data_IF_175291311327
#
_entry.id   IF_175291311327
#
_cell.length_a   1.000
_cell.length_b   1.000
_cell.length_c   1.000
_cell.angle_alpha   90.00
_cell.angle_beta   90.00
_cell.angle_gamma   90.00
#
_symmetry.space_group_name_H-M   'P 1'
#
loop_
_entity.id
_entity.type
_entity.pdbx_description
1 polymer ?
#
# COMPACT_ATOMS: atom_id res chain seq x y z
N UNK A 1 -15.43 14.16 -6.71
CA UNK A 1 -13.77 13.70 -6.46
C UNK A 1 -13.60 13.32 -4.89
N UNK A 2 -13.41 12.24 -4.52
CA UNK A 2 -13.32 11.41 -3.31
C UNK A 2 -11.48 12.57 -2.73
N UNK A 3 -11.97 12.58 -1.73
CA UNK A 3 -10.95 12.84 -1.11
C UNK A 3 -9.78 11.88 0.39
N UNK A 4 -8.54 12.34 0.30
CA UNK A 4 -7.68 11.86 1.10
C UNK A 4 -8.08 12.14 2.28
N UNK A 5 -7.55 11.18 3.78
CA UNK A 5 -7.67 12.35 4.83
C UNK A 5 -7.03 13.40 4.76
N UNK A 6 -5.86 13.40 4.23
CA UNK A 6 -4.66 14.25 4.13
C UNK A 6 -4.92 15.69 2.76
N UNK A 7 -6.50 15.69 2.45
CA UNK A 7 -6.84 16.37 1.54
C UNK A 7 -6.57 17.97 1.95
N UNK A 8 -6.64 18.56 3.33
CA UNK A 8 -7.09 19.63 3.82
C UNK A 8 -5.68 20.30 4.02
N UNK A 9 -4.43 19.40 4.46
CA UNK A 9 -2.75 19.60 4.60
C UNK A 9 -2.59 19.67 3.04
N UNK A 10 -2.73 19.05 2.04
CA UNK A 10 -2.08 19.36 1.01
C UNK A 10 -2.30 20.45 0.15
N UNK A 11 -3.91 21.08 0.49
CA UNK A 11 -4.70 22.20 -0.18
C UNK A 11 -3.86 23.83 1.02
N UNK A 12 -3.23 23.39 1.83
CA UNK A 12 -3.07 24.16 3.09
C UNK A 12 -1.13 24.16 2.79
N UNK A 13 -0.66 23.29 2.26
CA UNK A 13 0.36 23.46 1.73
C UNK A 13 0.50 24.16 0.33
N UNK A 14 -0.38 24.43 -0.22
CA UNK A 14 -0.31 25.08 -1.47
C UNK A 14 -0.28 24.03 -2.42
N UNK A 15 -0.35 22.50 -2.41
CA UNK A 15 -0.35 21.84 -3.93
C UNK A 15 -1.32 22.12 -4.76
N UNK A 16 -0.66 21.80 -5.82
CA UNK A 16 -1.36 21.80 -6.82
C UNK A 16 -2.32 20.08 -7.40
N UNK A 17 -3.83 20.77 -7.29
CA UNK A 17 -4.65 19.59 -7.19
C UNK A 17 -5.16 19.03 -8.58
N UNK A 18 -5.08 17.77 -8.85
CA UNK A 18 -5.62 17.20 -9.78
C UNK A 18 -6.83 16.14 -9.85
N UNK A 19 -7.78 15.72 -10.57
CA UNK A 19 -8.64 14.51 -10.57
C UNK A 19 -7.13 13.13 -11.28
N UNK A 20 -7.50 12.54 -10.33
CA UNK A 20 -6.50 11.42 -10.16
C UNK A 20 -7.61 10.16 -9.79
N UNK A 21 -7.69 9.42 -10.86
CA UNK A 21 -9.42 8.76 -10.96
C UNK A 21 -10.62 8.71 -10.04
N UNK A 22 -10.87 9.61 -9.96
CA UNK A 22 -12.04 10.20 -9.62
C UNK A 22 -11.73 10.95 -7.80
N UNK A 23 -9.76 10.86 -7.79
CA UNK A 23 -9.56 11.29 -6.77
C UNK A 23 -8.26 12.56 -6.40
N UNK A 24 -9.34 13.75 -5.70
CA UNK A 24 -8.47 15.06 -5.61
C UNK A 24 -6.84 14.53 -5.04
N UNK A 25 -5.91 14.27 -6.22
CA UNK A 25 -4.83 14.33 -5.53
C UNK A 25 -3.84 15.47 -5.60
N UNK A 26 -2.85 15.54 -4.84
CA UNK A 26 -1.79 16.48 -4.92
C UNK A 26 -0.83 16.65 -6.38
N UNK A 27 -0.47 17.00 -7.24
CA UNK A 27 0.15 16.13 -8.41
C UNK A 27 1.68 17.25 -8.01
N UNK A 28 1.77 18.46 -7.51
CA UNK A 28 3.12 19.02 -6.83
C UNK A 28 2.89 19.74 -6.08
N UNK A 29 3.98 20.63 -5.44
CA UNK A 29 3.87 21.52 -4.66
C UNK A 29 4.70 22.59 -5.04
N UNK A 30 4.97 22.69 -6.17
CA UNK A 30 5.52 24.19 -6.95
C UNK A 30 6.53 23.36 -8.83
N UNK A 31 6.84 22.57 -8.09
CA UNK A 31 8.46 21.95 -9.20
C UNK A 31 8.09 20.77 -9.29
N UNK A 32 7.91 19.74 -10.27
CA UNK A 32 7.88 18.31 -10.30
C UNK A 32 9.14 17.93 -10.65
N UNK A 33 9.96 18.86 -10.97
CA UNK A 33 11.52 18.18 -11.21
C UNK A 33 11.96 18.31 -9.88
N UNK A 34 11.83 19.50 -9.56
CA UNK A 34 12.64 19.76 -8.42
C UNK A 34 12.35 18.59 -6.80
N UNK A 35 11.05 18.28 -7.02
CA UNK A 35 10.30 16.98 -6.23
C UNK A 35 10.77 15.93 -6.62
N UNK A 36 10.91 15.43 -7.68
CA UNK A 36 11.56 14.47 -8.21
C UNK A 36 12.91 13.99 -7.70
N UNK A 37 13.71 15.14 -8.17
CA UNK A 37 15.18 14.76 -7.97
C UNK A 37 15.59 14.96 -6.37
N UNK A 38 14.58 15.42 -5.53
CA UNK A 38 14.54 15.28 -3.98
C UNK A 38 14.51 14.15 -3.80
N UNK A 39 13.56 12.97 -4.29
CA UNK A 39 13.44 11.64 -4.16
C UNK A 39 14.49 10.63 -4.40
N UNK A 40 15.17 11.03 -5.61
CA UNK A 40 16.14 10.55 -6.14
C UNK A 40 17.59 10.87 -5.40
N UNK A 41 17.73 11.87 -4.70
CA UNK A 41 19.01 12.53 -4.02
C UNK A 41 18.53 12.30 -2.43
N UNK A 42 17.37 12.44 -1.82
CA UNK A 42 17.16 12.36 -0.40
C UNK A 42 16.20 11.43 -0.25
N UNK A 43 15.12 12.47 0.39
CA UNK A 43 13.54 11.66 0.75
C UNK A 43 12.36 11.92 0.35
N UNK A 44 11.24 11.55 -0.01
CA UNK A 44 9.71 12.50 -0.36
C UNK A 44 9.22 11.68 0.55
N UNK A 45 8.01 12.36 0.53
CA UNK A 45 6.92 11.48 1.26
C UNK A 45 5.34 12.02 0.10
N UNK A 46 4.80 10.88 -0.05
CA UNK A 46 3.43 11.09 -0.74
C UNK A 46 2.91 10.12 0.12
N UNK A 47 1.20 10.82 -0.08
CA UNK A 47 -0.12 10.16 0.42
C UNK A 47 -0.43 9.53 -0.99
N UNK A 48 -0.98 8.24 -0.62
CA UNK A 48 -0.97 7.08 -1.61
C UNK A 48 -2.13 6.41 -0.89
N UNK A 49 -3.13 7.41 0.13
CA UNK A 49 -4.38 6.83 0.75
C UNK A 49 -5.46 6.51 -0.43
N UNK A 50 -5.17 6.76 -1.96
CA UNK A 50 -6.27 6.30 -2.78
C UNK A 50 -6.17 5.02 -2.87
N UNK A 51 -5.19 4.48 -2.44
CA UNK A 51 -5.03 2.79 -3.00
C UNK A 51 -6.19 2.12 -2.34
N UNK A 52 -6.52 1.49 -2.47
CA UNK A 52 -7.36 0.65 -1.42
C UNK A 52 -6.71 -0.76 -0.59
N UNK A 53 -7.11 -0.93 0.35
CA UNK A 53 -6.86 -2.01 1.30
C UNK A 53 -7.97 -2.93 1.78
N UNK A 54 -7.90 -3.78 1.71
CA UNK A 54 -9.27 -5.08 2.12
C UNK A 54 -7.82 -5.86 2.80
N UNK A 55 -9.33 -6.30 4.10
CA UNK A 55 -9.06 -7.45 4.82
C UNK A 55 -9.32 -8.90 4.47
N UNK A 56 -9.10 -9.74 4.29
CA UNK A 56 -9.04 -11.31 3.96
C UNK A 56 -9.09 -12.19 4.49
N UNK A 57 -9.79 -13.06 5.46
CA UNK A 57 -9.48 -13.82 6.35
C UNK A 57 -10.45 -14.73 6.92
N UNK A 58 -10.23 -15.97 7.69
CA UNK A 58 -11.02 -16.88 7.58
C UNK A 58 -10.11 -17.91 7.27
N UNK A 59 -10.98 -19.04 7.65
CA UNK A 59 -10.05 -20.75 7.39
C UNK A 59 -9.70 -21.06 6.10
N UNK A 60 -10.19 -20.66 4.84
CA UNK A 60 -10.32 -20.71 3.79
C UNK A 60 -9.06 -19.48 3.32
N UNK A 61 -9.31 -18.38 3.74
CA UNK A 61 -8.37 -17.21 3.14
C UNK A 61 -7.11 -17.42 2.33
N UNK A 62 -6.30 -18.21 2.60
CA UNK A 62 -4.97 -18.56 2.51
C UNK A 62 -5.50 -19.32 0.84
N UNK A 63 -6.06 -20.68 1.21
CA UNK A 63 -6.10 -21.39 -0.39
C UNK A 63 -7.33 -20.46 -1.41
N UNK A 64 -7.98 -19.78 -0.98
CA UNK A 64 -8.85 -18.68 -2.14
C UNK A 64 -8.09 -17.89 -2.33
N UNK A 65 -6.66 -16.96 -2.10
CA UNK A 65 -5.75 -16.46 -2.29
C UNK A 65 -4.62 -17.02 -3.03
N UNK A 66 -4.33 -18.03 -3.16
CA UNK A 66 -3.65 -19.18 -4.01
C UNK A 66 -4.29 -19.22 -5.32
N UNK A 67 -5.93 -19.44 -5.43
CA UNK A 67 -6.18 -19.53 -6.52
C UNK A 67 -6.42 -18.36 -7.24
N UNK A 68 -6.31 -16.99 -7.11
CA UNK A 68 -6.03 -15.58 -7.67
C UNK A 68 -5.28 -15.08 -7.79
N UNK A 69 -3.72 -15.32 -7.28
CA UNK A 69 -2.68 -14.68 -7.25
C UNK A 69 -1.63 -15.34 -7.77
N UNK A 70 -0.68 -14.56 -8.38
CA UNK A 70 0.52 -15.37 -9.14
C UNK A 70 1.42 -15.66 -8.60
N UNK A 71 1.33 -14.93 -7.14
CA UNK A 71 2.28 -15.46 -6.27
C UNK A 71 2.03 -16.46 -4.78
N UNK A 72 2.85 -17.17 -4.33
CA UNK A 72 1.79 -17.96 -3.37
C UNK A 72 1.91 -17.61 -2.20
N UNK A 73 0.39 -17.24 -1.70
CA UNK A 73 1.02 -16.81 -0.03
C UNK A 73 1.28 -17.60 1.07
N UNK A 74 1.17 -18.77 0.39
CA UNK A 74 1.48 -19.88 1.34
C UNK A 74 2.90 -19.71 1.57
N UNK A 75 3.69 -19.70 1.35
CA UNK A 75 5.47 -19.11 1.34
C UNK A 75 5.19 -17.83 2.12
N UNK A 76 4.14 -16.89 2.66
CA UNK A 76 4.33 -16.45 3.70
C UNK A 76 4.33 -16.69 5.07
N UNK A 77 5.33 -15.63 6.08
CA UNK A 77 4.93 -16.08 7.52
C UNK A 77 4.55 -14.69 7.67
N UNK A 78 3.72 -14.36 9.47
CA UNK A 78 3.48 -13.63 9.96
C UNK A 78 4.76 -12.47 9.62
N UNK A 79 3.66 -11.01 9.15
CA UNK A 79 5.02 -10.21 9.24
C UNK A 79 5.42 -10.11 7.77
N UNK A 80 5.11 -10.86 7.21
CA UNK A 80 6.09 -10.91 5.69
C UNK A 80 4.78 -10.28 4.48
N UNK A 81 5.80 -9.62 3.79
CA UNK A 81 4.40 -9.16 2.48
C UNK A 81 5.31 -9.65 1.20
N UNK A 82 4.44 -9.84 0.15
CA UNK A 82 4.78 -9.97 -1.27
C UNK A 82 4.39 -9.14 -2.51
N UNK A 83 4.93 -8.78 -3.49
CA UNK A 83 3.59 -8.45 -4.65
C UNK A 83 3.64 -9.52 -5.30
N UNK A 84 2.61 -9.58 -5.96
CA UNK A 84 1.39 -10.12 -6.73
C UNK A 84 1.02 -9.73 -7.76
N UNK A 85 0.54 -10.57 -8.74
CA UNK A 85 -0.37 -10.10 -9.96
C UNK A 85 -1.90 -10.72 -9.18
N UNK A 86 -2.87 -10.11 -9.44
CA UNK A 86 -4.07 -10.41 -9.69
C UNK A 86 -4.71 -11.09 -10.91
N UNK A 87 -5.07 -12.15 -11.00
CA UNK A 87 -5.56 -12.85 -12.73
C UNK A 87 -6.96 -13.53 -13.01
N UNK A 88 -7.61 -13.10 -13.73
CA UNK A 88 -8.45 -13.82 -14.02
C UNK A 88 -8.60 -15.36 -14.56
N UNK A 89 -9.93 -15.79 -14.63
CA UNK A 89 -10.00 -17.57 -15.05
C UNK A 89 -8.96 -17.62 -16.28
N UNK A 90 -8.89 -16.65 -17.24
CA UNK A 90 -8.04 -17.24 -18.36
C UNK A 90 -6.19 -16.41 -18.27
N UNK A 91 -5.50 -15.99 -17.03
CA UNK A 91 -4.41 -15.84 -16.62
C UNK A 91 -4.52 -14.42 -17.43
N UNK A 92 -5.40 -13.17 -17.63
CA UNK A 92 -5.12 -12.17 -17.48
C UNK A 92 -4.98 -11.25 -16.81
N UNK A 93 -4.14 -10.14 -16.19
CA UNK A 93 -3.85 -9.38 -15.34
C UNK A 93 -4.95 -8.48 -15.02
N UNK A 94 -5.67 -8.68 -13.81
CA UNK A 94 -6.49 -8.13 -13.44
C UNK A 94 -6.36 -6.38 -12.36
N UNK A 95 -5.08 -7.03 -11.87
CA UNK A 95 -4.44 -5.70 -11.04
C UNK A 95 -2.73 -6.01 -10.86
N UNK A 96 -2.38 -5.36 -10.03
CA UNK A 96 -1.04 -5.57 -9.17
C UNK A 96 -1.03 -4.89 -7.91
N UNK A 97 -0.69 -5.86 -7.17
CA UNK A 97 -0.42 -5.95 -5.25
C UNK A 97 0.07 -6.24 -4.53
N UNK A 98 0.21 -5.07 -3.40
CA UNK A 98 0.82 -5.91 -2.20
C UNK A 98 -0.06 -7.26 -1.37
N UNK A 99 0.70 -8.03 -1.17
CA UNK A 99 -0.34 -8.69 0.17
C UNK A 99 0.24 -8.97 1.46
N UNK A 100 -0.21 -8.82 2.79
CA UNK A 100 0.61 -8.38 3.89
C UNK A 100 -0.09 -9.82 4.54
N UNK A 101 0.91 -10.75 5.26
CA UNK A 101 0.73 -11.76 5.92
C UNK A 101 0.32 -11.32 7.44
N UNK A 102 -1.03 -11.03 7.33
CA UNK A 102 -1.01 -10.57 9.55
C UNK A 102 -1.44 -11.28 9.73
N UNK A 103 -1.11 -12.65 10.43
CA UNK A 103 -1.39 -13.88 10.87
C UNK A 103 -1.98 -15.15 9.93
N UNK A 104 -2.25 -16.32 10.83
CA UNK A 104 -2.32 -17.51 10.07
C UNK A 104 -3.97 -17.03 9.58
N UNK A 105 -4.22 -17.35 8.42
CA UNK A 105 -5.50 -16.81 7.63
C UNK A 105 -5.66 -15.68 7.40
N UNK A 106 -4.86 -14.23 7.85
CA UNK A 106 -5.14 -13.39 8.23
C UNK A 106 -4.17 -12.75 6.82
N UNK A 107 -5.09 -11.71 5.71
CA UNK A 107 -3.95 -11.24 5.08
C UNK A 107 -4.59 -9.41 5.19
N UNK A 108 -4.11 -9.01 4.63
CA UNK A 108 -4.24 -7.49 3.93
C UNK A 108 -3.59 -7.29 2.76
N UNK A 109 -4.71 -6.78 1.39
CA UNK A 109 -4.40 -6.45 0.02
C UNK A 109 -4.08 -5.21 0.03
N UNK A 110 -3.26 -4.41 -0.58
CA UNK A 110 -2.93 -3.20 -1.39
C UNK A 110 -2.98 -3.28 -2.60
N UNK A 111 -4.11 -2.84 -3.20
CA UNK A 111 -4.35 -2.61 -4.53
C UNK A 111 -4.49 -1.24 -5.18
N UNK A 112 -4.75 -1.21 -6.72
CA UNK A 112 -4.77 0.30 -6.95
C UNK A 112 -5.71 0.70 -6.71
N UNK A 113 -6.38 2.31 -7.22
CA UNK A 113 -7.91 2.88 -6.63
C UNK A 113 -8.15 2.83 -8.15
N UNK A 114 -7.49 2.72 -9.33
CA UNK A 114 -8.46 2.75 -10.80
C UNK A 114 -8.69 1.20 -10.96
N UNK A 115 -8.10 0.31 -10.25
CA UNK A 115 -8.50 -1.12 -10.78
C UNK A 115 -9.85 -1.67 -9.42
N UNK A 116 -10.33 -0.96 -8.55
CA UNK A 116 -11.20 -1.31 -7.76
C UNK A 116 -12.27 -1.77 -7.95
N UNK A 117 -12.60 -0.74 -9.25
CA UNK A 117 -14.43 -1.33 -9.83
C UNK A 117 -13.81 -2.67 -10.79
N UNK A 118 -12.67 -3.42 -10.66
CA UNK A 118 -13.10 -4.78 -11.19
C UNK A 118 -12.25 -5.68 -10.04
N UNK A 119 -11.49 -5.76 -9.13
CA UNK A 119 -10.94 -6.31 -8.21
C UNK A 119 -12.21 -6.02 -7.42
N UNK A 120 -12.79 -5.45 -6.91
CA UNK A 120 -13.78 -5.90 -5.53
C UNK A 120 -14.99 -6.89 -6.17
N UNK A 121 -15.80 -6.63 -7.71
CA UNK A 121 -16.64 -7.72 -8.09
C UNK A 121 -16.03 -8.85 -8.51
N UNK A 122 -14.82 -9.05 -8.12
CA UNK A 122 -13.94 -10.27 -8.83
C UNK A 122 -13.55 -11.29 -7.74
N UNK A 123 -13.26 -10.29 -6.54
CA UNK A 123 -13.27 -11.19 -5.21
C UNK A 123 -14.91 -11.76 -5.09
N UNK A 124 -15.49 -10.98 -5.40
CA UNK A 124 -17.46 -10.99 -4.69
C UNK A 124 -17.68 -12.59 -5.88
N UNK A 125 -17.31 -12.26 -6.70
CA UNK A 125 -17.92 -13.75 -8.00
C UNK A 125 -17.17 -14.83 -7.74
N UNK A 126 -15.59 -15.25 -6.70
CA UNK A 126 -14.92 -15.92 -6.23
C UNK A 126 -15.47 -16.14 -5.02
N UNK A 127 -16.48 -15.75 -4.46
CA UNK A 127 -16.50 -15.71 -3.25
C UNK A 127 -15.93 -15.60 -2.52
N UNK A 128 -15.03 -14.45 -2.01
CA UNK A 128 -14.06 -14.64 -1.23
C UNK A 128 -14.82 -13.06 -0.30
N UNK A 129 -14.47 -13.30 0.94
CA UNK A 129 -15.11 -12.85 2.22
C UNK A 129 -13.84 -11.64 2.16
N UNK A 130 -14.33 -10.29 2.17
CA UNK A 130 -13.11 -9.24 2.75
C UNK A 130 -14.20 -8.10 3.16
N UNK A 131 -13.31 -7.77 3.84
CA UNK A 131 -13.58 -6.09 4.36
C UNK A 131 -12.97 -4.89 4.09
N UNK A 132 -13.20 -3.98 3.54
CA UNK A 132 -12.81 -2.86 3.06
C UNK A 132 -11.86 -1.81 3.99
N UNK A 133 -11.08 -1.39 4.07
CA UNK A 133 -10.44 -0.72 5.22
C UNK A 133 -10.48 0.68 5.30
N UNK A 134 -11.15 1.65 4.52
CA UNK A 134 -11.83 3.02 3.98
C UNK A 134 -10.98 3.68 4.76
N UNK A 135 -11.02 3.45 6.43
CA UNK A 135 -10.60 4.31 7.48
C UNK A 135 -8.98 4.45 7.33
N UNK A 136 -8.26 3.43 6.76
CA UNK A 136 -6.93 3.82 6.85
C UNK A 136 -6.42 4.44 5.71
N UNK A 137 -5.53 5.50 6.43
CA UNK A 137 -4.43 6.14 4.89
C UNK A 137 -2.87 6.01 4.97
N UNK A 138 -2.17 5.61 3.76
CA UNK A 138 -0.89 5.29 3.43
C UNK A 138 -0.45 6.75 2.65
N UNK A 139 1.12 6.31 3.82
CA UNK A 139 1.47 7.29 3.21
C UNK A 139 3.28 6.41 2.76
N UNK A 140 4.10 6.69 1.95
CA UNK A 140 4.62 6.72 0.96
C UNK A 140 6.41 7.52 1.60
N UNK A 141 7.67 6.67 2.01
CA UNK A 141 8.20 7.61 2.18
C UNK A 141 9.78 6.71 1.85
N UNK A 142 9.70 7.70 0.47
CA UNK A 142 10.71 6.87 -0.71
C UNK A 142 12.31 7.67 -0.23
N UNK A 143 13.31 7.11 -1.09
CA UNK A 143 14.96 7.75 -1.35
C UNK A 143 15.92 7.43 -0.56
N UNK A 144 16.95 7.48 -1.09
CA UNK A 144 18.34 6.74 -0.08
C UNK A 144 18.28 7.80 1.55
N UNK A 145 17.75 8.35 1.59
CA UNK A 145 17.42 9.15 3.35
C UNK A 145 16.21 8.63 3.70
N UNK A 146 15.63 8.19 3.14
CA UNK A 146 14.24 7.49 3.72
C UNK A 146 13.86 6.97 4.79
N UNK A 147 14.78 6.58 5.51
CA UNK A 147 15.23 5.91 6.34
C UNK A 147 15.66 6.17 7.70
N UNK A 148 16.61 7.39 7.41
CA UNK A 148 16.89 8.15 8.52
C UNK A 148 16.13 9.21 8.42
N UNK A 149 15.57 9.96 7.74
CA UNK A 149 14.15 10.58 8.00
C UNK A 149 13.66 10.44 8.69
N UNK A 150 12.50 9.23 8.51
CA UNK A 150 11.31 8.46 8.94
C UNK A 150 11.95 8.35 11.06
N UNK A 151 13.23 7.24 11.02
CA UNK A 151 14.08 7.54 12.41
C UNK A 151 13.90 8.97 13.45
N UNK A 152 13.76 10.00 12.46
CA UNK A 152 13.88 11.00 13.57
C UNK A 152 12.42 11.84 13.69
N UNK A 153 11.51 11.28 12.96
CA UNK A 153 10.27 11.31 13.38
C UNK A 153 9.56 10.56 14.18
N UNK A 154 10.23 9.11 14.17
CA UNK A 154 9.56 8.09 14.89
C UNK A 154 10.75 7.74 15.62
N UNK A 155 11.17 8.06 16.27
CA UNK A 155 12.71 7.74 17.11
C UNK A 155 12.24 6.12 17.99
N UNK A 156 11.06 5.91 18.25
CA UNK A 156 10.82 4.90 19.20
C UNK A 156 10.88 3.78 18.48
N UNK A 157 10.63 3.65 17.00
CA UNK A 157 10.80 2.68 15.94
C UNK A 157 11.47 2.58 15.43
N UNK A 158 13.28 3.25 15.30
CA UNK A 158 14.40 3.46 14.60
C UNK A 158 14.45 2.10 14.73
N UNK A 159 14.82 1.65 15.51
CA UNK A 159 16.03 -0.08 15.78
C UNK A 159 14.96 -0.52 15.33
N UNK A 160 13.20 -1.33 15.67
CA UNK A 160 12.71 -2.13 14.53
C UNK A 160 12.68 -1.82 12.80
N UNK A 161 12.58 -0.45 12.42
CA UNK A 161 12.70 -0.02 11.12
C UNK A 161 14.17 -0.30 10.53
N UNK A 162 15.13 -0.22 11.65
CA UNK A 162 16.09 -0.50 10.81
C UNK A 162 16.56 -2.24 10.77
N UNK A 163 15.91 -3.20 11.34
CA UNK A 163 15.86 -4.38 11.67
C UNK A 163 15.05 -4.99 10.42
N UNK A 164 14.32 -4.09 10.18
CA UNK A 164 12.72 -4.52 9.21
C UNK A 164 13.67 -4.74 8.02
N UNK A 165 13.24 -6.06 7.56
CA UNK A 165 13.68 -6.73 5.86
C UNK A 165 12.87 -6.15 5.26
N UNK A 166 13.47 -5.93 3.82
CA UNK A 166 12.52 -6.18 2.59
C UNK A 166 11.72 -7.13 2.33
N UNK A 167 10.49 -6.17 2.27
CA UNK A 167 9.43 -7.20 2.20
C UNK A 167 8.82 -7.75 3.26
N UNK A 168 9.07 -7.01 4.41
CA UNK A 168 8.28 -7.48 5.86
C UNK A 168 7.80 -6.07 6.75
N UNK A 169 7.13 -6.37 7.41
CA UNK A 169 6.61 -5.31 8.21
C UNK A 169 6.56 -5.26 9.89
N UNK A 170 5.89 -4.48 10.43
CA UNK A 170 5.55 -4.94 11.50
C UNK A 170 4.23 -3.79 11.96
N UNK A 171 4.04 -4.17 13.02
CA UNK A 171 2.51 -3.19 13.65
C UNK A 171 3.41 -2.34 15.45
N UNK A 172 3.18 -1.34 15.39
CA UNK A 172 2.89 -0.68 16.87
C UNK A 172 1.79 0.74 16.36
N UNK A 173 1.29 1.02 18.24
CA UNK A 173 0.61 2.03 17.95
C UNK A 173 -0.90 2.19 16.97
N UNK A 174 -1.33 1.08 16.35
CA UNK A 174 -2.22 1.53 15.40
C UNK A 174 -1.50 1.84 13.84
N UNK A 175 -0.12 2.04 13.45
CA UNK A 175 0.35 1.97 12.69
C UNK A 175 1.33 0.55 11.92
N UNK A 176 0.63 0.48 10.83
CA UNK A 176 1.91 -1.00 10.45
C UNK A 176 2.43 -0.16 9.56
N UNK A 177 4.12 -0.43 9.43
CA UNK A 177 5.30 -0.09 8.97
C UNK A 177 5.68 -1.06 8.25
N UNK A 178 6.28 -1.00 7.18
CA UNK A 178 6.40 -1.92 5.70
C UNK A 178 7.47 -1.36 5.33
N UNK A 179 8.16 -2.73 4.66
CA UNK A 179 9.91 -2.35 3.55
C UNK A 179 9.25 -2.78 2.30
N UNK A 180 8.31 -2.74 1.41
CA UNK A 180 8.16 -3.20 0.44
C UNK A 180 8.70 -2.87 -0.85
N UNK A 181 9.81 -1.67 -0.52
CA UNK A 181 10.73 -1.39 -1.44
C UNK A 181 10.59 -0.71 -2.92
N UNK A 182 9.36 -0.24 -3.25
CA UNK A 182 8.56 0.56 -4.00
C UNK A 182 9.11 1.06 -4.98
N UNK A 183 10.49 1.90 -4.79
CA UNK A 183 10.87 3.38 -5.60
C UNK A 183 12.37 2.22 -5.75
N UNK A 184 12.84 1.39 -5.45
CA UNK A 184 14.01 1.01 -5.68
C UNK A 184 15.73 2.09 -4.85
#
# INVERSE_FOLDING_TARGET
MRQTPLFNLHQALGAYMVDFYDWAMPLHYGSQLQEHNTVRERAGMFDVSHMHVVAVSGDNAQDALRSLLANDVAKLSHGQAQYSLMLNDQGGIIDDLIVYAMGDNDYRLVFNAATRSAVLPWLDQQHIPYQSLDHLAIIAVQGPQALPAFSQVLPDQASALAACQPFHFFQTDGVLIARPGYSG
#
